data_IF_582693822165
#
_entry.id   IF_582693822165
#
_cell.length_a   1.000
_cell.length_b   1.000
_cell.length_c   1.000
_cell.angle_alpha   90.00
_cell.angle_beta   90.00
_cell.angle_gamma   90.00
#
_symmetry.space_group_name_H-M   'P 1'
#
loop_
_entity.id
_entity.type
_entity.pdbx_description
1 polymer ?
#
# COMPACT_ATOMS: atom_id res chain seq x y z
N UNK A 1 8.93 10.08 -11.95
CA UNK A 1 8.25 10.50 -10.42
C UNK A 1 7.50 9.01 -10.18
N UNK A 2 7.75 7.95 -10.78
CA UNK A 2 7.28 6.33 -10.05
C UNK A 2 8.53 5.62 -9.04
N UNK A 3 10.24 6.11 -9.79
CA UNK A 3 10.89 5.29 -9.29
C UNK A 3 11.11 5.36 -7.11
N UNK A 4 10.56 6.60 -6.96
CA UNK A 4 10.74 6.27 -5.22
C UNK A 4 9.53 5.16 -4.67
N UNK A 5 8.61 5.27 -5.04
CA UNK A 5 8.21 4.16 -5.04
C UNK A 5 8.31 2.50 -5.12
N UNK A 6 9.02 2.15 -6.22
CA UNK A 6 9.34 0.78 -6.65
C UNK A 6 10.79 0.86 -6.07
N UNK A 7 11.56 1.88 -5.50
CA UNK A 7 12.70 2.10 -5.08
C UNK A 7 12.80 1.40 -3.22
N UNK A 8 11.17 2.15 -2.51
CA UNK A 8 10.33 1.79 -1.10
C UNK A 8 10.25 0.54 -1.30
N UNK A 9 9.25 -0.07 -2.23
CA UNK A 9 8.85 -1.07 -2.43
C UNK A 9 10.28 -2.46 -2.52
N UNK A 10 10.97 -2.20 -3.28
CA UNK A 10 12.25 -2.95 -3.02
C UNK A 10 13.01 -2.92 -2.03
N UNK A 11 12.71 -2.20 -1.06
CA UNK A 11 14.04 -2.59 0.56
C UNK A 11 13.85 -3.77 0.65
N UNK A 12 14.82 -4.08 1.16
CA UNK A 12 15.10 -5.29 2.28
C UNK A 12 14.99 -6.46 1.56
N UNK A 13 15.36 -7.34 2.65
CA UNK A 13 15.15 -9.15 2.53
C UNK A 13 14.43 -10.08 3.88
N UNK A 14 13.25 -10.64 2.73
CA UNK A 14 12.40 -10.47 1.57
C UNK A 14 12.37 -8.55 1.40
N UNK A 15 11.61 -8.25 0.44
CA UNK A 15 11.46 -6.70 0.00
C UNK A 15 9.93 -6.50 1.08
N UNK A 16 10.32 -4.68 0.94
CA UNK A 16 8.64 -4.10 1.61
C UNK A 16 7.88 -4.57 0.77
N UNK A 17 7.67 -4.75 -0.48
CA UNK A 17 6.59 -5.78 -1.32
C UNK A 17 6.42 -6.57 -1.08
N UNK A 18 7.41 -7.84 -1.16
CA UNK A 18 6.69 -8.96 -0.88
C UNK A 18 6.68 -9.13 0.65
N UNK A 19 7.16 -8.30 1.91
CA UNK A 19 6.45 -8.25 3.08
C UNK A 19 4.92 -8.09 3.40
N UNK A 20 4.87 -6.55 2.71
CA UNK A 20 3.33 -6.60 2.46
C UNK A 20 2.54 -7.20 2.37
N UNK A 21 2.65 -8.18 0.81
CA UNK A 21 1.66 -9.29 0.33
C UNK A 21 1.66 -10.39 1.52
N UNK A 22 2.86 -10.99 2.37
CA UNK A 22 2.94 -11.82 2.76
C UNK A 22 2.28 -12.07 4.22
N UNK A 23 2.23 -10.38 4.82
CA UNK A 23 0.99 -9.81 5.82
C UNK A 23 -0.11 -9.94 5.46
N UNK A 24 -0.50 -9.73 4.63
CA UNK A 24 -2.26 -9.10 3.85
C UNK A 24 -2.50 -10.58 3.41
N UNK A 25 -1.69 -11.33 3.29
CA UNK A 25 -2.02 -13.13 3.27
C UNK A 25 -1.89 -13.65 3.85
N UNK A 26 -1.12 -13.37 5.38
CA UNK A 26 -1.46 -13.92 6.49
C UNK A 26 -2.78 -13.11 7.53
N UNK A 27 -3.83 -12.00 6.98
CA UNK A 27 -4.68 -11.58 7.48
C UNK A 27 -4.52 -10.27 8.73
N UNK A 28 -3.55 -9.83 8.42
CA UNK A 28 -2.73 -9.08 9.10
C UNK A 28 -1.91 -8.37 8.62
N UNK A 29 -1.63 -7.06 8.57
CA UNK A 29 -0.81 -6.18 8.43
C UNK A 29 -0.12 -5.49 9.94
N UNK A 30 1.69 -5.63 10.05
CA UNK A 30 2.59 -5.66 10.67
C UNK A 30 3.81 -4.64 10.64
N UNK A 31 4.23 -4.38 9.49
CA UNK A 31 4.96 -3.38 9.55
C UNK A 31 4.54 -2.48 8.63
N UNK A 32 5.80 -1.41 8.13
CA UNK A 32 5.70 -0.20 8.15
C UNK A 32 5.84 -0.11 6.53
N UNK A 33 4.62 -0.37 5.48
CA UNK A 33 4.70 -0.04 4.16
C UNK A 33 3.77 0.37 3.25
N UNK A 34 2.61 0.71 4.17
CA UNK A 34 1.18 1.35 3.85
C UNK A 34 1.79 2.69 2.90
N UNK A 35 2.33 3.87 3.26
CA UNK A 35 2.90 4.93 2.15
C UNK A 35 3.10 4.65 0.83
N UNK A 36 3.80 3.43 1.05
CA UNK A 36 4.08 3.59 -0.81
C UNK A 36 3.91 1.96 -1.60
N UNK A 37 3.18 1.09 -0.61
CA UNK A 37 2.02 0.51 -1.61
C UNK A 37 1.08 0.34 -1.67
N UNK A 38 0.50 1.27 -0.74
CA UNK A 38 -1.58 1.60 -0.75
C UNK A 38 -1.15 3.75 -1.04
N UNK A 39 -0.40 3.85 -1.99
CA UNK A 39 -0.11 5.69 -1.93
C UNK A 39 -1.19 6.63 -1.76
N UNK A 40 -1.89 7.31 -1.05
CA UNK A 40 -2.58 8.16 -0.87
C UNK A 40 -2.56 9.40 -1.23
N UNK A 41 -3.46 10.41 -1.82
CA UNK A 41 -3.15 11.74 -2.25
C UNK A 41 -2.31 12.75 -0.89
N UNK A 42 -1.41 13.24 -1.61
CA UNK A 42 -0.33 14.11 -1.02
C UNK A 42 -1.63 14.85 0.42
N UNK A 43 -1.24 15.70 1.34
CA UNK A 43 -1.98 16.52 2.24
C UNK A 43 -2.92 15.56 3.24
N UNK A 44 -3.18 14.61 2.65
CA UNK A 44 -4.19 13.37 3.59
C UNK A 44 -3.72 13.30 4.86
N UNK A 45 -1.86 12.33 4.95
CA UNK A 45 -1.34 12.29 5.88
C UNK A 45 -0.51 13.35 6.17
N UNK A 46 -0.47 13.43 8.08
CA UNK A 46 0.73 14.45 8.10
C UNK A 46 2.09 13.47 8.70
N UNK A 47 2.47 12.70 8.34
CA UNK A 47 4.09 12.26 8.36
C UNK A 47 4.41 12.27 8.07
N UNK A 48 6.11 12.09 8.08
CA UNK A 48 7.08 12.86 6.83
C UNK A 48 6.71 11.30 5.78
N UNK A 49 6.81 10.31 6.31
CA UNK A 49 6.35 9.46 5.08
C UNK A 49 4.86 9.50 4.20
N UNK A 50 3.66 9.88 4.87
CA UNK A 50 2.44 10.31 4.23
C UNK A 50 3.12 11.49 3.32
N UNK A 51 4.35 12.04 3.62
CA UNK A 51 4.01 13.64 2.72
C UNK A 51 5.58 13.04 1.55
N UNK A 52 5.97 12.37 1.94
CA UNK A 52 7.37 11.78 0.85
C UNK A 52 6.73 10.60 -0.06
N UNK A 53 5.76 10.17 0.12
CA UNK A 53 5.09 8.77 -0.36
C UNK A 53 3.89 9.10 -1.14
N UNK A 54 3.03 10.36 -0.87
CA UNK A 54 1.73 11.01 -1.17
C UNK A 54 1.97 11.05 -2.58
N UNK A 55 1.13 10.97 -3.36
CA UNK A 55 0.89 11.25 -4.75
C UNK A 55 0.40 12.69 -4.76
N UNK A 56 0.90 13.71 -5.39
CA UNK A 56 0.59 14.95 -5.73
C UNK A 56 -0.54 15.72 -6.53
N UNK A 57 -0.63 14.71 -6.85
CA UNK A 57 -2.46 15.07 -7.91
C UNK A 57 -2.49 14.22 -8.71
N UNK A 58 -3.66 14.34 -9.56
CA UNK A 58 -4.13 13.53 -10.32
C UNK A 58 -3.30 12.74 -11.51
N UNK A 59 -2.27 14.05 -12.18
CA UNK A 59 -0.72 13.51 -13.36
C UNK A 59 -0.46 12.60 -12.94
N UNK A 60 0.03 13.10 -11.57
CA UNK A 60 1.27 11.25 -10.50
C UNK A 60 0.62 10.40 -10.14
N UNK A 61 -0.88 10.34 -9.95
CA UNK A 61 -1.67 9.36 -10.15
C UNK A 61 -1.70 8.35 -11.36
N UNK A 62 -2.14 8.98 -12.71
CA UNK A 62 -1.98 8.48 -13.57
C UNK A 62 -0.60 7.79 -13.94
N UNK A 63 0.55 8.96 -13.87
CA UNK A 63 2.06 8.09 -13.71
C UNK A 63 2.07 7.05 -13.14
N UNK A 64 2.06 6.88 -11.90
CA UNK A 64 1.80 5.52 -11.11
C UNK A 64 1.23 4.38 -11.62
N UNK A 65 0.06 4.82 -12.62
CA UNK A 65 -1.04 3.82 -12.89
C UNK A 65 0.02 3.03 -14.32
N UNK A 66 0.19 4.35 -15.12
CA UNK A 66 1.02 4.08 -16.26
C UNK A 66 2.02 3.40 -16.58
N UNK A 67 2.50 2.68 -15.37
CA UNK A 67 4.08 2.37 -14.87
C UNK A 67 3.09 0.48 -14.67
N UNK A 68 3.45 -0.43 -15.35
CA UNK A 68 3.43 -1.42 -15.62
C UNK A 68 3.62 -2.17 -14.25
N UNK A 69 4.54 -1.84 -13.66
CA UNK A 69 5.01 -2.71 -12.41
C UNK A 69 4.27 -2.50 -11.08
N UNK A 70 4.47 -1.12 -10.98
CA UNK A 70 3.16 -0.45 -10.03
C UNK A 70 2.51 -0.93 -10.15
N UNK A 71 1.63 -0.51 -11.28
CA UNK A 71 -0.21 -1.16 -11.31
C UNK A 71 -0.05 -2.06 -11.06
N UNK A 72 0.83 -3.59 -11.60
CA UNK A 72 0.30 -4.94 -11.09
C UNK A 72 0.57 -4.99 -9.65
N UNK A 73 1.24 -4.38 -9.04
CA UNK A 73 1.78 -4.80 -7.59
C UNK A 73 0.18 -4.22 -6.66
N UNK A 74 -0.13 -2.98 -7.42
CA UNK A 74 -1.47 -2.15 -6.56
C UNK A 74 -2.42 -3.47 -6.86
N UNK A 75 -2.82 -4.50 -8.16
CA UNK A 75 -4.08 -4.78 -8.20
C UNK A 75 -3.83 -6.13 -7.40
N UNK A 76 -2.52 -6.21 -7.34
CA UNK A 76 -2.56 -7.91 -6.38
C UNK A 76 -2.73 -7.43 -5.09
N UNK A 77 -1.93 -6.47 -4.65
CA UNK A 77 -2.88 -5.91 -3.02
C UNK A 77 -4.04 -5.64 -3.11
N UNK A 78 -4.68 -5.29 -3.66
CA UNK A 78 -5.96 -4.81 -3.90
C UNK A 78 -6.85 -6.68 -3.80
N UNK A 79 -6.41 -7.36 -4.66
CA UNK A 79 -7.14 -8.67 -4.59
C UNK A 79 -6.65 -9.26 -3.65
N UNK A 80 -5.70 -9.76 -3.07
CA UNK A 80 -4.83 -10.28 -1.72
C UNK A 80 -6.05 -9.32 -0.31
N UNK A 81 -6.27 -7.99 -0.44
CA UNK A 81 -7.26 -7.55 0.54
C UNK A 81 -8.90 -7.63 0.28
N UNK A 82 -9.54 -7.57 -1.00
CA UNK A 82 -10.35 -8.00 -1.13
C UNK A 82 -10.81 -9.39 -0.70
N UNK A 83 -9.84 -10.36 -1.13
CA UNK A 83 -9.79 -11.92 -0.64
C UNK A 83 -10.25 -12.28 0.82
N UNK A 84 -9.45 -11.28 1.54
CA UNK A 84 -9.16 -11.15 2.87
C UNK A 84 -10.23 -10.82 3.82
N UNK A 85 -11.31 -9.96 3.03
CA UNK A 85 -12.22 -9.37 3.50
C UNK A 85 -13.55 -10.52 3.39
N UNK A 86 -13.36 -11.31 2.09
CA UNK A 86 -14.59 -12.35 2.71
C UNK A 86 -14.47 -13.64 3.51
N UNK A 87 -13.42 -13.71 4.41
CA UNK A 87 -13.05 -14.21 5.39
C UNK A 87 -14.14 -14.09 6.45
N UNK A 88 -14.66 -15.34 7.28
CA UNK A 88 -15.36 -15.03 8.19
C UNK A 88 -14.44 -14.33 8.97
N UNK A 89 -14.88 -12.94 10.44
CA UNK A 89 -14.03 -12.78 11.36
C UNK A 89 -13.55 -11.50 10.79
N UNK A 90 -13.05 -11.22 9.39
CA UNK A 90 -12.04 -10.08 8.92
C UNK A 90 -12.82 -8.79 8.67
N UNK A 91 -12.15 -8.02 9.24
CA UNK A 91 -12.86 -6.29 8.78
C UNK A 91 -11.47 -5.66 8.38
N UNK A 92 -11.67 -4.42 7.80
CA UNK A 92 -10.57 -3.49 7.19
C UNK A 92 -9.50 -3.13 8.08
N UNK A 93 -10.49 -2.76 9.19
CA UNK A 93 -9.34 -2.39 10.51
C UNK A 93 -8.66 -3.84 11.39
N UNK A 94 -9.17 -4.85 11.36
CA UNK A 94 -8.68 -5.89 11.59
C UNK A 94 -7.55 -6.17 10.53
N UNK A 95 -7.49 -6.26 9.43
CA UNK A 95 -6.62 -6.45 8.40
C UNK A 95 -5.31 -5.61 8.21
N UNK A 96 -5.62 -4.06 8.29
CA UNK A 96 -4.86 -3.34 8.47
C UNK A 96 -4.09 -2.81 9.83
N UNK A 97 -4.53 -3.92 10.66
CA UNK A 97 -3.91 -3.27 12.43
C UNK A 97 -4.35 -2.37 12.78
N UNK A 98 -5.37 -1.94 13.10
CA UNK A 98 -5.57 -0.32 13.28
C UNK A 98 -6.58 0.61 11.91
N UNK A 99 -7.23 1.86 12.72
CA UNK A 99 -8.32 2.46 12.05
C UNK A 99 -7.72 3.43 11.24
N UNK A 100 -6.21 3.52 11.81
CA UNK A 100 -5.88 4.78 10.91
C UNK A 100 -5.06 4.16 9.37
N UNK A 101 -4.58 2.73 9.13
CA UNK A 101 -4.45 2.38 8.16
C UNK A 101 -5.20 1.82 6.71
N UNK A 102 -6.76 1.46 7.91
CA UNK A 102 -7.52 1.36 7.02
C UNK A 102 -8.39 2.25 5.93
N UNK A 103 -8.17 3.60 6.48
CA UNK A 103 -8.95 4.94 5.94
C UNK A 103 -7.80 4.96 4.52
N UNK A 104 -6.90 4.06 4.67
CA UNK A 104 -6.02 4.48 3.00
C UNK A 104 -5.96 3.44 2.35
N UNK A 105 -7.24 2.28 2.39
CA UNK A 105 -7.58 1.36 1.56
C UNK A 105 -8.54 1.09 1.18
#
# INVERSE_FOLDING_TARGET
>A
MAARFLDAQNTGVPSAYERALAELRAGRKRTHWIWFVLPQLQGLGRSAMAQRYGLEGLAEARAYLADQLLRQRLEEVIAVIHHQLQQPDQSLERLMGGGLDATKT
#
